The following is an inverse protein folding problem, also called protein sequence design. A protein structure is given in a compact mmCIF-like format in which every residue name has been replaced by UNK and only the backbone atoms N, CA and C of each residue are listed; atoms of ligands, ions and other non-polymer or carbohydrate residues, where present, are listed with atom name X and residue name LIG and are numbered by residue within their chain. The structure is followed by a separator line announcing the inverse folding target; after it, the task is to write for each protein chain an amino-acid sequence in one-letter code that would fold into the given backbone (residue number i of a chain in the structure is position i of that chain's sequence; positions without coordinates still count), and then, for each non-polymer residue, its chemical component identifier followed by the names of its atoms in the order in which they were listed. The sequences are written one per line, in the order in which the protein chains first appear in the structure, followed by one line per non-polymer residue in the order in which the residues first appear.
data_IF_498932212638
#
_entry.id   IF_498932212638
#
_cell.length_a   1.000
_cell.length_b   1.000
_cell.length_c   1.000
_cell.angle_alpha   90.00
_cell.angle_beta   90.00
_cell.angle_gamma   90.00
#
_symmetry.space_group_name_H-M   'P 1'
#
loop_
_entity.id
_entity.type
_entity.pdbx_description
1 polymer ?
#
# COMPACT_ATOMS: atom_id res chain seq x y z
N UNK A 1 1.50 -27.87 -14.24
CA UNK A 1 2.77 -27.88 -13.67
C UNK A 1 2.16 -27.21 -12.51
N UNK A 2 1.86 -27.76 -11.48
CA UNK A 2 1.04 -27.59 -9.75
C UNK A 2 2.08 -26.40 -9.41
N UNK A 3 1.32 -25.55 -8.92
CA UNK A 3 1.31 -23.97 -8.45
C UNK A 3 2.56 -24.51 -6.85
N UNK A 4 2.90 -25.83 -6.67
CA UNK A 4 3.60 -26.40 -5.35
C UNK A 4 4.93 -26.44 -5.96
N UNK A 5 5.00 -26.72 -7.43
CA UNK A 5 6.25 -27.14 -8.19
C UNK A 5 7.12 -25.80 -8.19
N UNK A 6 6.32 -25.12 -8.36
CA UNK A 6 6.81 -23.69 -9.22
C UNK A 6 7.42 -22.23 -7.83
N UNK A 7 6.50 -22.82 -6.92
CA UNK A 7 7.13 -22.34 -5.17
C UNK A 7 8.41 -23.17 -4.78
N UNK A 8 8.50 -24.05 -4.81
CA UNK A 8 9.43 -25.19 -4.39
C UNK A 8 10.70 -25.02 -5.39
N UNK A 9 10.44 -24.10 -6.61
CA UNK A 9 11.41 -23.99 -7.32
C UNK A 9 12.22 -22.61 -6.97
N UNK A 10 11.29 -21.50 -6.18
CA UNK A 10 11.80 -20.44 -5.58
C UNK A 10 11.36 -20.07 -4.44
N UNK A 11 12.78 -19.99 -4.13
CA UNK A 11 13.40 -19.39 -2.52
C UNK A 11 12.35 -18.11 -2.22
N UNK A 12 11.05 -17.83 -2.67
CA UNK A 12 10.67 -16.49 -2.73
C UNK A 12 9.80 -16.65 -0.80
N UNK A 13 9.78 -17.85 -0.46
CA UNK A 13 9.16 -18.06 0.69
C UNK A 13 10.32 -18.75 2.07
N UNK A 14 11.57 -18.00 1.74
CA UNK A 14 13.00 -18.61 2.19
C UNK A 14 12.56 -17.50 3.41
N UNK A 15 13.85 -17.41 4.23
CA UNK A 15 14.09 -16.77 5.42
C UNK A 15 13.86 -14.94 4.96
N UNK A 16 11.88 -14.43 5.56
CA UNK A 16 11.82 -13.82 4.84
C UNK A 16 11.43 -12.46 6.94
N UNK A 17 11.90 -11.54 6.53
CA UNK A 17 12.44 -10.16 8.17
C UNK A 17 10.96 -10.17 8.40
N UNK A 18 10.47 -9.68 6.87
CA UNK A 18 8.91 -9.24 6.89
C UNK A 18 8.30 -9.28 5.61
N UNK A 19 6.86 -9.30 5.77
CA UNK A 19 6.00 -9.79 4.86
C UNK A 19 4.76 -8.60 4.47
N UNK A 20 4.62 -7.95 3.17
CA UNK A 20 3.67 -7.30 2.89
C UNK A 20 2.59 -7.40 2.12
N UNK A 21 1.24 -7.66 2.42
CA UNK A 21 0.12 -7.61 1.55
C UNK A 21 -0.39 -6.60 0.97
N UNK A 22 -1.27 -6.61 -0.28
CA UNK A 22 -2.56 -5.92 -1.04
C UNK A 22 -3.12 -5.48 0.28
N UNK A 23 -3.64 -4.17 0.47
CA UNK A 23 -4.33 -3.75 1.61
C UNK A 23 -5.32 -3.44 1.58
N UNK A 24 -6.97 -4.05 0.72
CA UNK A 24 -8.02 -3.10 1.22
C UNK A 24 -8.68 -2.87 2.08
N UNK A 25 -8.09 -3.00 2.94
CA UNK A 25 -8.59 -2.87 4.58
C UNK A 25 -7.79 -4.00 5.82
N UNK A 26 -7.74 -3.25 6.31
CA UNK A 26 -6.21 -4.03 7.56
C UNK A 26 -6.65 -5.13 8.07
N UNK A 27 -7.56 -5.56 8.44
CA UNK A 27 -8.47 -6.99 8.77
C UNK A 27 -7.71 -7.98 7.78
N UNK A 28 -7.67 -7.83 6.06
CA UNK A 28 -7.93 -8.96 5.16
C UNK A 28 -5.66 -9.38 5.08
N UNK A 29 -5.43 -7.58 5.28
CA UNK A 29 -3.88 -8.62 5.75
C UNK A 29 -3.43 -9.27 6.97
N UNK A 30 -4.15 -9.47 8.26
CA UNK A 30 -4.16 -10.39 9.06
C UNK A 30 -4.21 -11.88 9.22
N UNK A 31 -5.46 -12.07 7.64
CA UNK A 31 -6.05 -12.69 7.45
C UNK A 31 -5.35 -13.67 6.20
N UNK A 32 -5.01 -12.67 5.47
CA UNK A 32 -3.63 -13.30 4.56
C UNK A 32 -2.65 -14.13 4.96
N UNK A 33 -1.95 -12.84 6.31
CA UNK A 33 -0.71 -13.63 6.95
C UNK A 33 -0.66 -14.87 7.20
N UNK A 34 -1.86 -14.94 8.37
CA UNK A 34 -2.10 -15.94 8.81
C UNK A 34 -2.47 -16.96 8.44
N UNK A 35 -3.01 -17.25 7.44
CA UNK A 35 -3.33 -18.60 6.33
C UNK A 35 -1.94 -18.68 5.51
N UNK A 36 -0.80 -17.53 5.11
CA UNK A 36 0.29 -17.86 4.81
C UNK A 36 0.85 -18.82 5.50
N UNK A 37 0.99 -18.33 6.97
CA UNK A 37 2.14 -18.86 8.12
C UNK A 37 0.97 -20.48 8.10
N UNK A 38 -0.25 -20.72 8.14
CA UNK A 38 -0.62 -21.98 7.76
C UNK A 38 -0.35 -22.60 7.20
N UNK A 39 0.06 -22.24 5.57
CA UNK A 39 0.40 -22.80 4.21
C UNK A 39 2.15 -23.44 4.79
N UNK A 40 3.31 -22.33 5.63
CA UNK A 40 4.07 -23.03 6.10
C UNK A 40 4.13 -23.99 7.45
N UNK A 41 3.15 -24.85 8.03
CA UNK A 41 3.01 -25.46 8.78
C UNK A 41 2.10 -25.34 9.78
N UNK A 42 2.10 -23.99 10.08
CA UNK A 42 2.11 -23.18 11.88
C UNK A 42 0.64 -23.71 12.10
N UNK A 43 0.17 -23.47 13.48
CA UNK A 43 -0.55 -23.90 14.12
C UNK A 43 -1.14 -22.28 14.27
N UNK A 44 -2.77 -21.64 13.67
CA UNK A 44 -3.37 -20.99 13.52
C UNK A 44 -3.12 -19.47 14.81
N UNK A 45 -3.01 -20.38 15.72
CA UNK A 45 -2.25 -19.08 17.09
C UNK A 45 -1.10 -18.94 17.18
N UNK A 46 0.10 -20.10 16.31
CA UNK A 46 1.39 -19.41 16.20
C UNK A 46 0.97 -18.54 14.97
N UNK A 47 0.74 -18.44 14.06
CA UNK A 47 0.50 -18.36 12.70
C UNK A 47 -0.24 -16.54 12.88
N UNK A 48 -1.04 -16.42 13.84
CA UNK A 48 -1.46 -14.59 13.99
C UNK A 48 -0.39 -14.43 14.75
N UNK A 49 0.01 -15.10 15.99
CA UNK A 49 1.19 -14.48 17.00
C UNK A 49 2.24 -13.82 16.09
N UNK A 50 2.93 -14.16 14.91
CA UNK A 50 3.80 -13.85 14.21
C UNK A 50 3.36 -12.67 13.72
N UNK A 51 2.03 -11.61 13.02
CA UNK A 51 1.62 -11.08 13.10
C UNK A 51 1.84 -9.75 13.28
N UNK A 52 2.25 -9.59 14.70
CA UNK A 52 2.74 -8.38 15.71
C UNK A 52 3.97 -8.17 14.87
N UNK A 53 5.38 -8.80 14.60
CA UNK A 53 6.71 -8.78 14.05
C UNK A 53 6.63 -8.70 13.00
N UNK A 54 5.56 -9.49 12.00
CA UNK A 54 6.23 -9.34 10.51
C UNK A 54 5.30 -8.35 9.46
N UNK A 55 4.05 -7.97 10.14
CA UNK A 55 3.08 -7.60 8.90
C UNK A 55 2.77 -5.78 9.49
N UNK A 56 2.74 -5.93 11.28
CA UNK A 56 2.21 -5.17 11.55
C UNK A 56 2.50 -3.70 11.33
N UNK A 57 3.83 -2.99 11.30
CA UNK A 57 4.22 -2.41 11.25
C UNK A 57 4.25 -1.29 9.40
N UNK A 58 3.82 -2.29 8.65
CA UNK A 58 3.13 -2.24 7.45
C UNK A 58 2.05 -1.69 7.44
N UNK A 59 1.22 -1.66 7.76
CA UNK A 59 -0.09 -1.30 8.41
C UNK A 59 -0.13 0.42 9.07
N UNK A 60 0.77 0.67 9.24
CA UNK A 60 0.48 2.53 9.54
C UNK A 60 -0.13 2.96 9.05
N UNK A 61 0.06 3.55 7.66
CA UNK A 61 -0.11 4.19 6.79
C UNK A 61 -1.31 4.17 5.94
N UNK A 62 -1.42 2.63 5.61
CA UNK A 62 -3.04 1.89 5.09
C UNK A 62 -4.09 1.90 6.25
N UNK A 63 -4.10 2.22 7.46
CA UNK A 63 -4.38 2.66 8.16
C UNK A 63 -5.43 4.13 8.54
N UNK A 64 -4.21 4.89 7.77
CA UNK A 64 -4.44 6.23 7.81
C UNK A 64 -5.18 6.60 6.84
N UNK A 65 -5.18 5.64 5.15
CA UNK A 65 -5.29 6.42 3.89
C UNK A 65 -6.52 5.36 3.23
N UNK A 66 -6.71 4.10 3.95
CA UNK A 66 -7.86 3.71 3.39
C UNK A 66 -6.95 2.78 1.94
N UNK A 67 -8.03 2.11 1.27
CA UNK A 67 -7.72 1.21 0.06
C UNK A 67 -7.32 2.30 -1.41
N UNK A 68 -6.12 2.34 -1.75
CA UNK A 68 -5.81 3.18 -2.67
C UNK A 68 -5.15 1.82 -4.01
N UNK A 69 -6.62 0.68 -4.50
CA UNK A 69 -6.21 -0.18 -5.32
C UNK A 69 -4.86 -0.67 -5.94
N UNK A 70 -4.22 -0.58 -6.89
CA UNK A 70 -2.66 -0.92 -6.89
C UNK A 70 -2.15 0.00 -5.92
N UNK A 71 -1.74 0.93 -5.51
CA UNK A 71 -0.94 1.60 -4.86
C UNK A 71 -1.02 0.93 -2.99
N UNK A 72 -1.83 -0.06 -2.82
CA UNK A 72 -1.99 -0.48 -1.75
C UNK A 72 -1.04 -1.30 -1.47
N UNK A 73 -0.54 -2.29 -1.67
CA UNK A 73 0.87 -2.67 -1.35
C UNK A 73 2.01 -1.86 -1.24
N UNK A 74 1.82 -1.15 -2.36
CA UNK A 74 3.31 -0.16 -2.20
C UNK A 74 2.98 1.35 -0.64
N UNK A 75 1.94 1.46 -0.69
CA UNK A 75 1.47 2.00 0.39
C UNK A 75 1.95 1.41 1.43
N UNK A 76 1.81 0.23 1.68
CA UNK A 76 2.14 -0.47 2.90
C UNK A 76 4.15 -0.75 2.54
N UNK A 77 4.43 -0.83 1.80
CA UNK A 77 5.68 -1.05 1.94
C UNK A 77 6.51 0.36 2.26
N UNK A 78 6.14 1.32 1.77
CA UNK A 78 6.19 2.70 2.32
C UNK A 78 6.05 2.86 3.94
N UNK A 79 4.87 2.36 4.50
CA UNK A 79 4.95 2.38 5.53
C UNK A 79 5.69 1.51 6.02
N UNK A 80 6.17 -0.09 6.01
CA UNK A 80 7.18 -0.65 6.70
C UNK A 80 8.51 0.04 6.43
N UNK A 81 9.13 0.77 4.95
CA UNK A 81 10.04 1.56 4.92
C UNK A 81 10.57 2.55 5.87
N UNK A 82 9.75 3.54 5.58
CA UNK A 82 9.54 4.81 6.25
C UNK A 82 9.55 4.15 8.26
N UNK A 83 9.63 3.03 8.66
CA UNK A 83 9.54 3.01 10.01
C UNK A 83 10.50 2.29 10.18
N UNK A 84 11.06 0.96 9.39
CA UNK A 84 11.46 0.19 9.53
C UNK A 84 13.21 -0.36 8.82
N UNK A 85 13.25 0.68 7.90
CA UNK A 85 14.18 0.32 6.60
C UNK A 85 15.74 0.51 7.28
N UNK A 86 16.37 1.26 7.97
CA UNK A 86 17.49 0.70 8.42
C UNK A 86 17.98 0.03 9.26
N UNK A 87 16.86 -0.91 10.02
CA UNK A 87 16.65 -2.02 10.73
C UNK A 87 16.76 -3.50 10.08
N UNK A 88 16.09 -3.28 8.30
CA UNK A 88 15.74 -3.92 7.64
C UNK A 88 17.18 -4.34 6.77
N UNK A 89 18.09 -3.62 6.61
CA UNK A 89 19.10 -3.76 5.50
C UNK A 89 19.64 -4.79 5.66
N UNK A 90 19.95 -5.71 4.63
CA UNK A 90 19.95 -6.82 4.26
C UNK A 90 19.37 -7.82 4.42
N UNK A 91 18.67 -7.57 5.04
CA UNK A 91 17.28 -8.44 4.78
C UNK A 91 16.10 -8.36 3.92
N UNK A 92 16.06 -9.94 3.92
CA UNK A 92 14.39 -10.12 2.78
C UNK A 92 13.42 -9.51 2.93
N UNK A 93 12.29 -9.18 2.42
CA UNK A 93 11.13 -8.88 2.44
C UNK A 93 10.13 -9.60 1.54
N UNK A 94 9.14 -10.14 1.86
CA UNK A 94 8.03 -10.50 0.72
C UNK A 94 6.94 -9.27 0.61
N UNK A 95 6.31 -9.86 -0.70
CA UNK A 95 5.19 -8.79 -1.25
C UNK A 95 4.28 -9.73 -1.82
N UNK A 96 2.97 -10.05 -1.51
CA UNK A 96 1.81 -9.99 -1.78
C UNK A 96 0.84 -9.40 -2.54
N UNK A 97 0.75 -9.28 -4.17
CA UNK A 97 0.11 -8.59 -5.04
C UNK A 97 -1.09 -9.37 -5.26
N UNK A 98 -1.65 -8.49 -5.22
CA UNK A 98 -3.40 -9.18 -5.52
C UNK A 98 -4.16 -8.56 -6.42
N UNK A 99 -5.01 -8.49 -7.46
CA UNK A 99 -5.96 -7.81 -8.57
C UNK A 99 -7.07 -8.71 -8.24
N UNK A 100 -8.44 -8.35 -8.73
CA UNK A 100 -9.89 -9.29 -8.52
C UNK A 100 -10.33 -9.23 -10.19
N UNK A 101 -10.40 -10.30 -10.60
CA UNK A 101 -10.28 -11.08 -11.81
C UNK A 101 -10.16 -12.64 -12.11
N UNK A 102 -9.06 -13.51 -11.49
CA UNK A 102 -8.18 -12.80 -10.79
C UNK A 102 -6.33 -13.41 -10.66
N UNK A 103 -5.68 -12.40 -10.59
CA UNK A 103 -3.75 -12.64 -10.63
C UNK A 103 -3.60 -12.32 -9.24
N UNK A 104 -2.75 -13.00 -9.07
CA UNK A 104 -1.99 -13.09 -7.69
C UNK A 104 -0.23 -12.98 -7.51
N UNK A 105 0.63 -11.98 -7.34
CA UNK A 105 1.64 -12.66 -7.73
C UNK A 105 2.50 -12.24 -6.61
N UNK A 106 3.60 -13.55 -6.08
CA UNK A 106 4.41 -13.21 -4.42
C UNK A 106 5.95 -13.43 -5.46
N UNK A 107 6.48 -12.26 -4.31
CA UNK A 107 7.91 -11.91 -4.79
C UNK A 107 8.72 -11.21 -3.90
N UNK A 108 9.80 -11.67 -3.64
CA UNK A 108 10.61 -11.22 -2.33
C UNK A 108 11.34 -10.07 -2.92
N UNK A 109 12.14 -8.87 -2.02
CA UNK A 109 13.12 -8.38 -2.55
C UNK A 109 14.16 -8.23 -0.89
N UNK A 110 15.28 -7.83 -1.49
CA UNK A 110 16.34 -7.28 -0.43
C UNK A 110 16.36 -5.91 0.01
N UNK A 111 16.49 -5.48 1.47
CA UNK A 111 16.70 -4.10 1.25
C UNK A 111 18.20 -4.13 1.47
N UNK A 112 18.50 -2.95 0.88
CA UNK A 112 19.91 -2.78 0.73
C UNK A 112 20.52 -1.42 1.47
N UNK A 113 21.59 -1.80 1.57
CA UNK A 113 22.39 -0.72 2.50
C UNK A 113 21.99 0.76 2.31
N UNK A 114 21.28 1.78 3.12
CA UNK A 114 21.65 2.93 2.64
C UNK A 114 19.66 2.86 2.57
N UNK A 115 19.10 2.13 2.67
CA UNK A 115 17.80 2.45 2.51
C UNK A 115 17.16 2.92 3.68
N UNK A 116 17.38 3.33 4.72
CA UNK A 116 17.00 3.75 5.32
C UNK A 116 17.09 5.64 5.91
N UNK A 117 18.49 5.72 5.14
CA UNK A 117 18.87 7.05 4.52
C UNK A 117 17.93 7.79 3.70
N UNK A 118 17.27 6.93 1.85
CA UNK A 118 16.65 7.01 1.67
C UNK A 118 15.05 7.39 2.10
N UNK A 119 14.77 6.26 2.98
CA UNK A 119 13.41 6.43 3.43
C UNK A 119 13.10 7.67 3.91
N UNK A 120 14.10 8.18 5.11
CA UNK A 120 13.95 8.90 5.98
C UNK A 120 14.13 10.64 4.95
N UNK A 121 15.06 10.50 3.95
CA UNK A 121 14.87 11.73 3.11
C UNK A 121 13.69 11.91 2.56
N UNK A 122 13.18 10.68 1.43
CA UNK A 122 11.53 11.27 1.52
C UNK A 122 10.53 11.27 2.23
N UNK A 123 11.03 11.47 3.53
CA UNK A 123 9.27 12.04 4.58
C UNK A 123 8.25 11.82 4.38
N UNK A 124 7.78 10.43 3.82
CA UNK A 124 6.96 9.82 3.59
C UNK A 124 5.59 10.12 4.66
N UNK A 125 5.86 10.95 5.85
CA UNK A 125 4.82 10.87 6.23
C UNK A 125 4.04 12.38 6.41
N UNK A 126 5.08 13.48 5.86
CA UNK A 126 4.67 14.56 5.83
C UNK A 126 3.63 15.22 5.16
N UNK A 127 3.12 14.15 3.40
CA UNK A 127 1.56 14.15 3.16
C UNK A 127 0.64 14.12 4.36
N UNK A 128 0.78 12.54 4.77
CA UNK A 128 -0.40 12.85 6.16
C UNK A 128 -0.46 13.79 7.22
N UNK A 129 0.14 14.17 7.26
CA UNK A 129 0.53 15.11 8.27
C UNK A 129 -0.22 16.02 8.13
N UNK A 130 -0.16 16.66 6.44
CA UNK A 130 -0.88 18.28 6.09
C UNK A 130 -2.23 17.98 5.60
N UNK A 131 -2.82 16.28 5.89
CA UNK A 131 -4.56 16.59 5.72
C UNK A 131 -5.63 17.26 6.61
N UNK A 132 -6.32 17.61 6.23
CA UNK A 132 -7.51 18.32 6.88
C UNK A 132 -8.38 17.02 7.59
N UNK A 133 -9.12 16.95 8.69
CA UNK A 133 -10.39 16.47 8.78
C UNK A 133 -11.51 17.22 8.31
N UNK A 134 -12.24 16.02 7.35
CA UNK A 134 -14.00 17.01 6.78
C UNK A 134 -15.05 16.22 7.66
N UNK A 135 -16.03 17.40 7.79
CA UNK A 135 -17.23 16.66 8.30
C UNK A 135 -17.40 15.03 7.24
N UNK A 136 -18.72 14.26 8.05
CA UNK A 136 -19.27 13.60 6.72
C UNK A 136 -19.97 14.20 5.97
N UNK A 137 -20.72 15.24 6.15
CA UNK A 137 -21.54 16.18 4.83
C UNK A 137 -20.68 16.79 4.27
N UNK A 138 -19.27 17.15 4.46
CA UNK A 138 -18.72 17.74 3.34
C UNK A 138 -18.00 16.53 2.29
N UNK A 139 -17.30 15.71 2.97
CA UNK A 139 -17.21 14.04 2.35
C UNK A 139 -18.32 14.40 1.12
N UNK A 140 -19.85 13.50 1.90
CA UNK A 140 -20.60 13.72 0.69
C UNK A 140 -20.84 14.24 -0.24
N UNK A 141 -20.82 15.71 -0.10
CA UNK A 141 -20.53 16.50 -0.72
C UNK A 141 -19.86 16.98 -2.11
N UNK A 142 -18.96 16.22 -1.61
CA UNK A 142 -17.32 16.06 -2.87
C UNK A 142 -17.91 15.00 -3.27
N UNK A 143 -17.61 13.56 -2.47
CA UNK A 143 -18.33 12.33 -3.99
C UNK A 143 -19.74 12.96 -4.48
N UNK A 144 -20.60 13.49 -4.15
CA UNK A 144 -21.98 13.86 -5.36
C UNK A 144 -21.19 14.35 -6.63
N UNK A 145 -20.12 15.22 -6.51
CA UNK A 145 -19.48 15.94 -7.81
C UNK A 145 -18.58 14.20 -8.63
N UNK A 146 -18.08 13.38 -7.90
CA UNK A 146 -17.91 12.01 -8.98
C UNK A 146 -18.65 11.73 -10.11
N UNK A 147 -20.13 12.40 -10.49
CA UNK A 147 -20.70 11.36 -11.11
C UNK A 147 -20.69 12.11 -12.68
N UNK A 148 -20.14 13.09 -12.41
CA UNK A 148 -19.25 14.15 -13.50
C UNK A 148 -18.13 14.82 -13.47
N UNK A 149 -17.40 14.00 -12.74
CA UNK A 149 -15.82 13.93 -12.95
C UNK A 149 -15.14 13.74 -14.49
N UNK A 150 -15.51 13.03 -15.14
CA UNK A 150 -15.21 13.36 -16.38
C UNK A 150 -15.61 14.32 -17.54
N UNK A 151 -16.96 14.77 -17.35
CA UNK A 151 -17.42 15.67 -17.93
C UNK A 151 -17.47 17.04 -17.34
N UNK A 152 -16.42 17.57 -16.16
CA UNK A 152 -16.61 18.70 -15.17
C UNK A 152 -16.01 19.49 -15.92
N UNK A 153 -16.58 20.64 -16.23
CA UNK A 153 -16.53 22.03 -17.43
C UNK A 153 -15.21 22.56 -16.59
N UNK A 154 -14.47 23.32 -17.75
CA UNK A 154 -13.49 24.26 -16.54
C UNK A 154 -14.06 25.50 -15.87
N UNK A 155 -13.19 25.15 -14.60
CA UNK A 155 -14.45 25.61 -13.30
C UNK A 155 -12.36 26.35 -12.51
N UNK A 156 -13.58 26.70 -11.08
CA UNK A 156 -12.53 27.10 -9.61
C UNK A 156 -11.97 25.55 -9.66
N UNK A 157 -10.29 25.69 -9.44
CA UNK A 157 -9.50 24.66 -8.63
C UNK A 157 -9.12 25.18 -7.59
N UNK A 158 -9.03 24.53 -6.47
CA UNK A 158 -7.77 24.59 -5.13
C UNK A 158 -6.56 23.52 -5.91
N UNK A 159 -5.32 24.00 -6.35
CA UNK A 159 -4.18 23.94 -6.25
C UNK A 159 -3.33 24.26 -4.88
N UNK A 160 -2.65 22.92 -4.25
CA UNK A 160 -1.97 23.74 -3.53
C UNK A 160 -0.62 23.94 -4.29
N UNK A 161 0.69 25.21 -3.19
CA UNK A 161 1.47 25.48 -4.32
C UNK A 161 2.59 23.89 -4.15
N UNK A 162 2.83 23.63 -5.46
CA UNK A 162 4.13 22.79 -5.91
C UNK A 162 2.72 21.40 -6.29
N UNK A 163 1.56 21.64 -6.18
CA UNK A 163 0.84 20.29 -6.54
C UNK A 163 -0.10 20.39 -7.80
N UNK A 164 -0.43 19.53 -8.39
CA UNK A 164 -0.74 19.88 -9.75
C UNK A 164 -2.23 19.20 -9.75
N UNK A 165 -3.32 19.93 -9.89
CA UNK A 165 -5.43 19.24 -9.42
C UNK A 165 -5.70 19.47 -10.81
N UNK A 166 -6.55 18.41 -11.22
CA UNK A 166 -6.99 18.52 -12.39
C UNK A 166 -8.21 19.73 -12.44
N UNK A 167 -7.93 20.60 -13.56
CA UNK A 167 -8.83 21.92 -14.00
C UNK A 167 -10.15 21.31 -14.51
N UNK A 168 -10.88 19.79 -15.20
CA UNK A 168 -11.87 19.69 -15.90
C UNK A 168 -11.29 19.70 -17.25
N UNK A 169 -12.78 19.86 -18.34
CA UNK A 169 -12.51 18.91 -19.54
C UNK A 169 -13.04 20.26 -20.49
N UNK A 170 -11.90 20.27 -21.72
CA UNK A 170 -12.25 21.71 -22.94
C UNK A 170 -12.16 20.45 -24.10
N UNK A 171 -13.56 19.84 -24.59
CA UNK A 171 -13.36 18.50 -25.42
C UNK A 171 -13.54 17.50 -25.17
N UNK A 172 -12.30 16.87 -25.23
CA UNK A 172 -11.65 15.77 -25.22
C UNK A 172 -10.72 15.81 -24.05
N UNK A 173 -10.26 16.89 -23.89
CA UNK A 173 -8.51 17.13 -23.23
C UNK A 173 -9.12 17.43 -21.84
N UNK A 174 -7.99 17.04 -20.70
CA UNK A 174 -8.15 17.24 -19.66
C UNK A 174 -7.41 18.39 -19.29
N UNK A 175 -7.92 19.34 -18.73
CA UNK A 175 -6.85 20.59 -18.35
C UNK A 175 -6.42 20.09 -16.93
N UNK A 176 -4.81 20.30 -16.46
CA UNK A 176 -4.57 20.78 -15.44
C UNK A 176 -3.47 21.88 -15.39
N UNK A 177 -3.53 22.63 -13.70
CA UNK A 177 -2.82 23.33 -13.40
C UNK A 177 -2.01 22.87 -12.47
N UNK A 178 -0.64 23.86 -12.05
CA UNK A 178 0.45 23.86 -10.95
C UNK A 178 1.53 24.78 -11.56
#
# INVERSE_FOLDING_TARGET
MAWKDACAASDVHGDLGRRIYHVPYGKMARKAHRHSRMLDGLAETEADATFAREVATSLAFPAEVGNVYTGSLYLALASLLHHEAAALEGQRIGLFSYGSGCVAEYFAGRVVSGAGSVAAQLRLDAPLASRRRCTVSEYESIRALDADADSRPLGQHEARDGEVAFAGVEGERRIYVG
#
